data_IF_034941499486
#
_entry.id   IF_034941499486
#
_cell.length_a   1.000
_cell.length_b   1.000
_cell.length_c   1.000
_cell.angle_alpha   90.00
_cell.angle_beta   90.00
_cell.angle_gamma   90.00
#
_symmetry.space_group_name_H-M   'P 1'
#
loop_
_entity.id
_entity.type
_entity.pdbx_description
1 polymer ?
#
# COMPACT_ATOMS: atom_id res chain seq x y z
N UNK A 1 -51.31 -12.78 -16.97
CA UNK A 1 -51.71 -13.52 -16.13
C UNK A 1 -51.89 -12.71 -14.70
N UNK A 2 -53.08 -12.85 -14.69
CA UNK A 2 -53.88 -11.92 -13.43
C UNK A 2 -53.44 -12.51 -11.95
N UNK A 3 -52.37 -11.66 -11.37
CA UNK A 3 -51.82 -11.91 -10.13
C UNK A 3 -53.42 -11.71 -9.18
N UNK A 4 -53.69 -13.27 -8.67
CA UNK A 4 -54.57 -12.94 -7.65
C UNK A 4 -54.16 -12.50 -6.17
N UNK A 5 -54.76 -11.04 -5.80
CA UNK A 5 -54.15 -10.99 -4.13
C UNK A 5 -54.78 -11.85 -3.38
N UNK A 6 -53.35 -12.42 -3.07
CA UNK A 6 -53.97 -13.32 -1.65
C UNK A 6 -54.18 -12.15 -0.60
N UNK A 7 -55.64 -11.88 -0.11
CA UNK A 7 -56.08 -11.50 1.12
C UNK A 7 -55.70 -11.76 2.24
N UNK A 8 -54.37 -11.49 2.99
CA UNK A 8 -54.24 -11.60 4.16
C UNK A 8 -54.88 -10.75 5.05
N UNK A 9 -55.96 -11.95 5.59
CA UNK A 9 -56.82 -11.24 7.05
C UNK A 9 -56.00 -11.85 8.18
N UNK A 10 -55.56 -10.35 8.47
CA UNK A 10 -54.92 -10.61 10.11
C UNK A 10 -55.92 -10.83 10.67
N UNK A 11 -56.08 -12.11 11.25
CA UNK A 11 -57.29 -12.86 12.04
C UNK A 11 -56.33 -12.35 13.57
N UNK A 12 -56.90 -11.63 14.68
CA UNK A 12 -57.01 -11.53 15.93
C UNK A 12 -56.96 -13.48 16.11
N UNK A 13 -56.17 -13.33 17.21
CA UNK A 13 -55.95 -14.84 17.96
C UNK A 13 -57.29 -15.30 18.59
N UNK A 14 -58.08 -13.97 19.15
CA UNK A 14 -59.15 -14.68 19.82
C UNK A 14 -60.23 -14.86 19.06
N UNK A 15 -60.74 -14.28 17.50
CA UNK A 15 -61.54 -14.51 16.38
C UNK A 15 -61.63 -15.95 15.77
N UNK A 16 -60.12 -16.27 15.78
CA UNK A 16 -59.45 -17.50 15.16
C UNK A 16 -60.60 -18.74 15.36
N UNK A 17 -60.60 -19.02 16.17
CA UNK A 17 -61.85 -20.28 16.53
C UNK A 17 -63.06 -20.26 15.93
N UNK A 18 -63.55 -19.13 15.76
CA UNK A 18 -65.31 -19.36 15.69
C UNK A 18 -64.67 -19.32 13.61
N UNK A 19 -64.20 -18.35 13.09
CA UNK A 19 -63.44 -18.19 11.47
C UNK A 19 -63.45 -20.03 10.90
N UNK A 20 -62.51 -20.17 12.00
CA UNK A 20 -62.25 -21.69 11.53
C UNK A 20 -62.85 -22.69 11.51
N UNK A 21 -64.22 -22.78 12.52
CA UNK A 21 -65.01 -23.09 12.56
C UNK A 21 -66.35 -23.45 10.86
N UNK A 22 -66.47 -21.97 11.18
CA UNK A 22 -66.92 -21.22 9.52
C UNK A 22 -66.57 -21.77 8.44
N UNK A 23 -65.10 -21.75 8.09
CA UNK A 23 -64.55 -22.07 7.06
C UNK A 23 -64.38 -23.64 6.86
N UNK A 24 -64.33 -24.46 8.10
CA UNK A 24 -64.90 -25.96 7.95
C UNK A 24 -66.33 -26.25 7.33
N UNK A 25 -66.84 -25.56 8.24
CA UNK A 25 -68.61 -25.92 8.17
C UNK A 25 -68.79 -25.41 6.50
N UNK A 26 -67.98 -24.38 5.62
CA UNK A 26 -68.19 -23.93 4.40
C UNK A 26 -67.39 -24.81 3.84
N UNK A 27 -66.87 -25.84 4.07
CA UNK A 27 -65.79 -27.05 3.50
C UNK A 27 -64.94 -26.36 1.94
N UNK A 28 -64.31 -25.32 2.85
CA UNK A 28 -63.44 -24.50 2.38
C UNK A 28 -61.65 -25.11 2.88
N UNK A 29 -61.93 -25.29 4.71
CA UNK A 29 -60.37 -26.63 5.06
C UNK A 29 -61.13 -27.23 5.74
N UNK A 30 -60.72 -28.74 5.74
CA UNK A 30 -60.60 -29.40 6.71
C UNK A 30 -59.95 -29.64 7.77
N UNK A 31 -60.89 -29.87 9.21
CA UNK A 31 -60.25 -30.00 10.64
C UNK A 31 -60.07 -31.49 10.95
N UNK A 32 -59.39 -31.77 11.42
CA UNK A 32 -59.23 -32.71 12.31
C UNK A 32 -58.75 -33.11 13.74
N UNK A 33 -59.80 -33.87 14.43
CA UNK A 33 -59.15 -33.81 15.60
C UNK A 33 -57.67 -34.58 16.25
N UNK A 34 -56.58 -34.16 16.89
CA UNK A 34 -55.81 -35.13 17.07
C UNK A 34 -55.52 -34.81 18.61
N UNK A 35 -56.10 -35.65 19.37
CA UNK A 35 -55.95 -36.04 20.93
C UNK A 35 -56.92 -34.64 21.28
N UNK A 36 -56.20 -34.00 22.20
CA UNK A 36 -56.98 -32.67 22.83
C UNK A 36 -57.29 -31.61 21.97
N UNK A 37 -56.49 -30.89 20.67
CA UNK A 37 -56.50 -30.02 19.66
C UNK A 37 -57.18 -30.43 18.47
N UNK A 38 -57.97 -29.38 17.79
CA UNK A 38 -58.09 -29.50 16.65
C UNK A 38 -57.43 -28.87 15.68
N UNK A 39 -56.87 -29.26 14.74
CA UNK A 39 -56.16 -28.86 13.38
C UNK A 39 -56.73 -29.13 12.34
N UNK A 40 -56.52 -27.09 11.13
CA UNK A 40 -56.89 -27.55 10.17
C UNK A 40 -56.24 -27.05 8.96
N UNK A 41 -56.51 -27.37 8.13
CA UNK A 41 -55.81 -27.28 6.76
C UNK A 41 -56.88 -26.85 5.69
N UNK A 42 -55.41 -26.36 4.48
CA UNK A 42 -56.45 -26.26 3.37
C UNK A 42 -56.45 -27.16 2.49
N UNK A 43 -58.02 -27.16 1.88
CA UNK A 43 -58.16 -28.48 1.11
C UNK A 43 -57.57 -28.44 -0.06
N UNK A 44 -56.45 -29.31 -0.43
CA UNK A 44 -55.81 -29.76 -1.33
C UNK A 44 -56.64 -30.64 -2.42
N UNK A 45 -57.29 -30.54 -3.86
CA UNK A 45 -57.59 -30.66 -4.56
C UNK A 45 -56.50 -31.79 -5.02
N UNK A 46 -56.94 -33.44 -5.47
CA UNK A 46 -56.01 -34.13 -5.79
C UNK A 46 -56.12 -34.42 -7.33
N UNK A 47 -54.65 -34.12 -7.69
CA UNK A 47 -54.27 -33.96 -9.15
C UNK A 47 -54.94 -34.73 -9.99
N UNK A 48 -55.25 -34.36 -10.95
CA UNK A 48 -56.36 -35.19 -11.67
C UNK A 48 -55.07 -34.81 -12.89
N UNK A 49 -55.05 -35.42 -14.17
CA UNK A 49 -53.95 -35.56 -15.26
C UNK A 49 -53.36 -34.17 -15.54
N UNK A 50 -54.78 -33.20 -15.90
CA UNK A 50 -54.45 -31.82 -16.26
C UNK A 50 -53.44 -30.80 -15.12
N UNK A 51 -53.54 -31.21 -14.50
CA UNK A 51 -52.72 -30.36 -13.52
C UNK A 51 -51.32 -31.09 -13.17
N UNK A 52 -51.39 -32.17 -13.77
CA UNK A 52 -49.79 -33.44 -13.84
C UNK A 52 -48.84 -32.73 -15.11
N UNK A 53 -49.61 -32.45 -16.45
CA UNK A 53 -49.31 -32.01 -17.05
C UNK A 53 -48.70 -30.56 -16.77
N UNK A 54 -49.45 -29.66 -16.10
CA UNK A 54 -49.16 -28.33 -16.12
C UNK A 54 -47.77 -28.42 -15.39
N UNK A 55 -47.84 -29.01 -14.38
CA UNK A 55 -46.43 -29.40 -13.12
C UNK A 55 -45.10 -29.26 -14.04
N UNK A 56 -45.58 -30.43 -15.12
CA UNK A 56 -44.56 -30.68 -15.69
C UNK A 56 -43.82 -29.12 -16.96
N UNK A 57 -44.81 -28.92 -17.15
CA UNK A 57 -44.58 -27.52 -17.92
C UNK A 57 -43.96 -26.15 -17.21
N UNK A 58 -44.33 -26.12 -16.11
CA UNK A 58 -43.91 -25.59 -14.59
C UNK A 58 -42.30 -25.87 -14.54
N UNK A 59 -41.61 -27.20 -14.32
CA UNK A 59 -40.64 -27.07 -13.94
C UNK A 59 -39.63 -27.17 -15.03
N UNK A 60 -40.14 -27.59 -16.39
CA UNK A 60 -39.25 -26.96 -17.76
C UNK A 60 -39.09 -25.72 -17.52
N UNK A 61 -40.05 -24.68 -17.47
CA UNK A 61 -40.13 -23.44 -17.41
C UNK A 61 -39.08 -22.79 -16.12
N UNK A 62 -38.66 -23.27 -14.69
CA UNK A 62 -38.12 -23.15 -13.92
C UNK A 62 -36.89 -23.66 -14.13
N UNK A 63 -36.46 -24.48 -14.93
CA UNK A 63 -35.48 -25.24 -15.53
C UNK A 63 -34.49 -23.77 -16.38
N UNK A 64 -35.54 -23.52 -17.59
CA UNK A 64 -35.19 -22.42 -17.94
C UNK A 64 -34.72 -21.11 -17.78
N UNK A 65 -35.53 -20.96 -16.42
CA UNK A 65 -35.26 -19.45 -16.09
C UNK A 65 -33.77 -20.12 -14.92
N UNK A 66 -33.51 -20.41 -14.76
CA UNK A 66 -32.46 -21.52 -13.92
C UNK A 66 -31.12 -20.90 -14.78
N UNK A 67 -30.97 -21.46 -16.14
CA UNK A 67 -30.08 -21.55 -16.88
C UNK A 67 -30.14 -19.89 -17.05
N UNK A 68 -30.67 -18.76 -17.50
CA UNK A 68 -30.55 -18.13 -18.06
C UNK A 68 -30.08 -17.05 -16.73
N UNK A 69 -30.75 -17.33 -15.73
CA UNK A 69 -29.77 -16.84 -14.47
C UNK A 69 -28.61 -16.90 -14.25
N UNK A 70 -28.16 -18.41 -14.36
CA UNK A 70 -26.72 -18.78 -14.37
C UNK A 70 -25.80 -17.58 -15.69
N UNK A 71 -26.99 -17.93 -16.55
CA UNK A 71 -25.83 -17.19 -17.96
C UNK A 71 -25.38 -15.56 -17.44
N UNK A 72 -26.76 -15.16 -17.04
CA UNK A 72 -27.03 -13.80 -16.53
C UNK A 72 -25.66 -13.41 -15.86
N UNK A 73 -25.78 -14.35 -14.37
CA UNK A 73 -24.59 -13.93 -13.80
C UNK A 73 -23.10 -13.77 -14.43
N UNK A 74 -23.00 -15.23 -14.96
CA UNK A 74 -21.75 -15.51 -15.79
C UNK A 74 -21.44 -13.97 -16.69
N UNK A 75 -22.12 -13.38 -17.56
CA UNK A 75 -22.46 -12.21 -18.21
C UNK A 75 -21.56 -11.02 -17.38
N UNK A 76 -22.34 -10.53 -16.34
CA UNK A 76 -22.23 -9.47 -15.24
C UNK A 76 -21.18 -9.69 -14.56
N UNK A 77 -20.24 -11.19 -14.23
CA UNK A 77 -18.59 -11.19 -13.53
C UNK A 77 -18.20 -10.82 -14.79
N UNK A 78 -18.13 -11.40 -16.47
CA UNK A 78 -17.21 -10.94 -17.02
C UNK A 78 -17.55 -9.34 -17.40
N UNK A 79 -17.83 -8.69 -17.87
CA UNK A 79 -18.36 -6.99 -17.94
C UNK A 79 -17.42 -6.73 -16.47
N UNK A 80 -17.92 -7.13 -15.17
CA UNK A 80 -17.20 -6.38 -14.25
C UNK A 80 -15.70 -6.41 -14.33
N UNK A 81 -14.96 -7.67 -14.72
CA UNK A 81 -13.99 -8.20 -14.98
C UNK A 81 -13.69 -7.05 -16.12
N UNK A 82 -14.03 -6.71 -17.07
CA UNK A 82 -13.49 -5.82 -18.21
C UNK A 82 -13.60 -4.52 -17.96
N UNK A 83 -14.56 -4.17 -17.45
CA UNK A 83 -15.00 -2.66 -16.78
C UNK A 83 -13.22 -2.41 -15.49
N UNK A 84 -13.15 -3.81 -14.65
CA UNK A 84 -11.85 -3.08 -13.62
C UNK A 84 -10.40 -3.06 -14.50
N UNK A 85 -10.59 -3.86 -15.50
CA UNK A 85 -9.26 -3.69 -16.38
C UNK A 85 -9.14 -2.63 -17.03
N UNK A 86 -10.17 -1.95 -17.77
CA UNK A 86 -10.37 -0.67 -18.05
C UNK A 86 -10.34 0.45 -17.40
N UNK A 87 -10.86 0.33 -16.07
CA UNK A 87 -10.51 1.29 -15.00
C UNK A 87 -8.94 1.55 -14.82
N UNK A 88 -8.36 0.20 -14.51
CA UNK A 88 -7.19 0.01 -14.11
C UNK A 88 -5.97 0.85 -15.26
N UNK A 89 -6.57 0.94 -16.53
CA UNK A 89 -5.48 1.22 -17.68
C UNK A 89 -5.90 2.94 -17.30
N UNK A 90 -4.83 3.46 -17.38
CA UNK A 90 -5.06 5.22 -16.97
C UNK A 90 -5.16 5.91 -18.64
N UNK A 91 -6.04 7.11 -18.48
CA UNK A 91 -6.27 7.50 -20.12
C UNK A 91 -4.98 7.88 -20.81
N UNK A 92 -4.73 8.26 -21.90
CA UNK A 92 -3.65 8.37 -22.97
C UNK A 92 -3.86 10.04 -22.39
N UNK A 93 -4.92 10.36 -21.57
CA UNK A 93 -4.33 12.27 -21.48
C UNK A 93 -3.74 12.50 -19.92
N UNK A 94 -4.47 11.05 -18.88
CA UNK A 94 -3.41 11.02 -17.88
C UNK A 94 -2.28 10.51 -17.89
N UNK A 95 -1.86 9.60 -19.08
CA UNK A 95 -0.37 9.68 -19.43
C UNK A 95 0.39 10.27 -19.13
N UNK A 96 0.02 11.33 -20.40
CA UNK A 96 0.72 12.55 -20.64
C UNK A 96 0.63 14.00 -19.97
N UNK A 97 -0.30 13.57 -18.95
CA UNK A 97 -0.07 14.62 -17.58
C UNK A 97 0.87 13.98 -17.11
N UNK A 98 1.07 12.54 -16.78
CA UNK A 98 2.21 12.11 -15.54
C UNK A 98 3.69 12.28 -16.11
N UNK A 99 3.54 11.90 -17.62
CA UNK A 99 5.09 12.58 -18.64
C UNK A 99 5.30 13.97 -18.79
N UNK A 100 4.79 14.45 -18.46
CA UNK A 100 4.81 16.39 -18.43
C UNK A 100 5.41 16.66 -17.31
N UNK A 101 4.69 16.00 -16.10
CA UNK A 101 5.26 16.16 -14.75
C UNK A 101 6.85 15.58 -14.67
N UNK A 102 6.76 14.37 -15.13
CA UNK A 102 8.13 13.70 -14.85
C UNK A 102 9.57 14.31 -15.56
N UNK A 103 8.89 14.68 -16.61
CA UNK A 103 9.58 15.94 -17.54
C UNK A 103 10.51 16.88 -16.40
N UNK A 104 9.46 17.85 -16.11
CA UNK A 104 9.77 18.93 -15.42
C UNK A 104 10.46 18.17 -13.79
N UNK A 105 10.26 17.47 -13.21
CA UNK A 105 10.87 16.72 -12.56
C UNK A 105 11.86 16.56 -12.49
N UNK A 106 12.43 15.76 -13.94
CA UNK A 106 13.86 15.34 -14.02
C UNK A 106 14.60 16.82 -14.82
N UNK A 107 14.40 17.45 -14.93
CA UNK A 107 14.67 18.82 -15.33
C UNK A 107 15.40 20.14 -14.05
N UNK A 108 14.16 19.76 -13.32
CA UNK A 108 14.61 20.30 -12.02
C UNK A 108 15.49 19.85 -11.52
N UNK A 109 16.12 18.00 -11.23
CA UNK A 109 16.42 17.61 -10.59
C UNK A 109 18.46 17.67 -11.17
N UNK A 110 17.84 17.70 -12.83
CA UNK A 110 19.19 17.81 -13.48
C UNK A 110 20.11 19.35 -13.23
N UNK A 111 19.14 19.84 -13.00
CA UNK A 111 19.60 21.53 -12.67
C UNK A 111 20.18 21.42 -10.93
N UNK A 112 19.65 21.37 -10.13
CA UNK A 112 20.03 20.51 -9.14
C UNK A 112 21.50 20.41 -8.47
N UNK A 113 21.38 19.22 -9.33
CA UNK A 113 22.76 18.59 -9.88
C UNK A 113 23.81 19.38 -10.45
N UNK A 114 23.42 20.09 -11.50
CA UNK A 114 24.74 21.15 -12.29
C UNK A 114 24.98 21.59 -11.27
N UNK A 115 24.09 22.54 -10.60
CA UNK A 115 24.48 23.67 -9.68
C UNK A 115 25.92 22.71 -8.73
N UNK A 116 25.29 21.87 -7.78
CA UNK A 116 26.16 20.97 -6.51
C UNK A 116 27.49 20.57 -7.23
N UNK A 117 27.13 20.35 -8.78
CA UNK A 117 28.79 20.11 -9.34
C UNK A 117 29.21 21.18 -9.71
N UNK A 118 29.19 22.60 -9.76
CA UNK A 118 29.50 23.46 -10.23
C UNK A 118 30.02 24.59 -8.81
N UNK A 119 29.64 23.99 -7.76
CA UNK A 119 29.46 24.79 -6.16
C UNK A 119 30.60 23.42 -5.46
N UNK A 120 30.50 22.24 -5.72
CA UNK A 120 31.62 21.37 -4.81
C UNK A 120 32.77 20.79 -5.68
N UNK A 121 34.23 21.07 -5.15
CA UNK A 121 34.99 21.11 -5.41
C UNK A 121 35.28 19.05 -5.41
N UNK A 122 34.58 18.79 -6.67
CA UNK A 122 34.73 17.71 -7.20
C UNK A 122 33.84 16.62 -6.24
N UNK A 123 32.91 15.81 -6.48
CA UNK A 123 32.23 14.57 -6.34
C UNK A 123 33.63 13.61 -6.14
N UNK A 124 34.51 14.05 -5.23
CA UNK A 124 35.48 12.88 -4.88
C UNK A 124 34.90 11.37 -4.71
N UNK A 125 35.56 10.50 -5.06
CA UNK A 125 35.06 9.45 -4.89
C UNK A 125 35.37 9.01 -3.51
N UNK A 126 34.58 7.49 -2.81
CA UNK A 126 34.62 7.65 -1.55
C UNK A 126 35.88 6.99 -0.76
N UNK A 127 36.57 6.22 -2.03
CA UNK A 127 37.44 5.60 -2.08
C UNK A 127 38.61 6.46 -2.30
N UNK A 128 38.85 7.34 -2.79
CA UNK A 128 39.61 8.58 -2.85
C UNK A 128 39.33 9.19 -2.03
N UNK A 129 38.74 9.53 -1.45
CA UNK A 129 38.79 10.03 -0.37
C UNK A 129 38.99 9.53 1.19
N UNK A 130 38.76 7.90 1.15
CA UNK A 130 39.43 7.18 2.13
C UNK A 130 41.34 7.08 2.00
N UNK A 131 41.32 7.07 0.73
CA UNK A 131 43.19 7.13 0.56
C UNK A 131 43.46 8.59 0.64
N UNK A 132 43.00 9.41 0.70
CA UNK A 132 43.49 10.75 0.69
C UNK A 132 43.52 10.70 2.16
N UNK A 133 42.90 10.65 2.86
CA UNK A 133 42.41 10.36 4.52
C UNK A 133 43.68 9.83 4.95
N UNK A 134 44.09 8.49 4.61
CA UNK A 134 44.98 7.66 5.15
C UNK A 134 46.61 8.13 4.72
N UNK A 135 46.73 9.13 3.34
CA UNK A 135 48.02 9.64 3.00
C UNK A 135 48.36 11.03 4.10
N UNK A 136 47.17 11.34 4.21
CA UNK A 136 47.37 12.83 5.30
C UNK A 136 47.54 12.51 6.59
N UNK A 137 47.22 11.22 7.03
CA UNK A 137 47.48 11.07 8.44
C UNK A 137 48.72 10.54 8.56
N UNK A 138 49.40 9.89 7.40
CA UNK A 138 50.62 8.93 7.34
C UNK A 138 51.42 10.32 7.29
N UNK A 139 51.54 11.27 6.68
CA UNK A 139 52.31 12.91 6.50
C UNK A 139 51.91 13.42 8.09
N UNK A 140 50.78 13.57 8.84
CA UNK A 140 50.63 14.18 9.91
C UNK A 140 51.49 13.76 10.45
N UNK A 141 51.63 12.49 10.91
CA UNK A 141 52.56 11.67 12.11
C UNK A 141 53.76 11.82 11.64
N UNK A 142 54.33 11.61 10.43
CA UNK A 142 55.51 11.73 10.43
C UNK A 142 56.33 13.10 10.15
N UNK A 143 55.43 14.71 9.84
CA UNK A 143 55.52 16.13 10.53
C UNK A 143 55.69 16.11 12.24
N UNK A 144 54.57 15.57 13.07
CA UNK A 144 54.80 15.89 14.13
C UNK A 144 55.97 14.99 14.68
N UNK A 145 56.34 13.65 14.34
CA UNK A 145 57.70 13.13 14.96
C UNK A 145 59.02 14.31 14.50
N UNK A 146 58.97 14.62 12.93
CA UNK A 146 60.08 15.52 12.89
C UNK A 146 59.56 16.95 13.78
N UNK A 147 59.23 17.76 13.57
CA UNK A 147 58.61 18.57 14.67
C UNK A 147 59.04 18.18 16.35
N UNK A 148 58.92 17.13 16.97
CA UNK A 148 59.39 16.55 17.94
C UNK A 148 60.81 16.60 18.06
N UNK A 149 61.06 15.61 17.19
CA UNK A 149 63.25 15.63 16.85
C UNK A 149 63.87 17.07 17.08
N UNK A 150 63.32 17.95 16.20
CA UNK A 150 63.69 19.16 16.31
C UNK A 150 63.52 20.01 17.28
N UNK A 151 62.67 20.08 17.82
CA UNK A 151 62.31 20.42 19.45
C UNK A 151 63.31 20.34 20.43
N UNK A 152 63.78 18.66 20.45
CA UNK A 152 64.40 17.98 20.71
C UNK A 152 65.76 18.21 20.87
N UNK A 153 66.44 18.67 20.11
CA UNK A 153 67.43 18.51 19.44
C UNK A 153 67.77 20.28 19.62
N UNK A 154 66.68 21.00 19.57
CA UNK A 154 67.18 22.26 20.05
C UNK A 154 67.18 22.75 20.85
N UNK A 155 66.08 22.39 21.93
CA UNK A 155 66.64 22.17 23.37
C UNK A 155 68.02 21.97 23.98
N UNK A 156 68.50 21.22 23.44
CA UNK A 156 69.78 20.49 23.85
C UNK A 156 70.90 21.47 22.68
N UNK A 157 70.72 21.95 22.29
CA UNK A 157 71.92 23.15 21.48
C UNK A 157 71.56 24.20 22.45
N UNK A 158 70.28 24.77 23.16
CA UNK A 158 70.15 26.14 23.88
C UNK A 158 70.79 25.59 25.44
N UNK A 159 70.76 24.45 25.63
CA UNK A 159 71.69 24.33 26.93
C UNK A 159 72.89 24.04 26.75
N UNK A 160 73.80 23.91 25.71
CA UNK A 160 74.99 24.01 25.26
C UNK A 160 75.81 25.51 24.92
N UNK A 161 74.79 26.38 24.47
CA UNK A 161 75.24 27.49 23.89
C UNK A 161 75.56 28.69 25.15
N UNK A 162 76.59 29.47 25.00
CA UNK A 162 76.99 30.72 26.10
C UNK A 162 75.95 31.53 26.06
N UNK A 163 75.91 32.20 26.88
CA UNK A 163 74.39 33.61 27.32
C UNK A 163 74.65 34.73 26.05
N UNK A 164 75.44 34.97 25.60
CA UNK A 164 76.43 35.99 24.87
C UNK A 164 75.11 35.73 23.56
N UNK A 165 74.85 34.40 22.94
CA UNK A 165 73.95 33.90 21.70
C UNK A 165 73.12 33.95 21.87
N UNK A 166 72.23 34.68 21.23
CA UNK A 166 70.45 35.07 20.99
C UNK A 166 69.83 33.87 20.16
N UNK A 167 68.91 33.23 20.90
CA UNK A 167 67.80 32.11 20.35
C UNK A 167 67.90 32.07 18.81
N UNK A 168 67.69 33.21 18.18
CA UNK A 168 67.23 33.63 16.70
C UNK A 168 68.27 33.64 16.09
N UNK A 169 69.50 34.42 16.07
CA UNK A 169 70.80 34.28 15.85
C UNK A 169 71.33 33.26 15.92
N UNK A 170 71.01 32.06 16.54
CA UNK A 170 71.31 30.65 16.55
C UNK A 170 70.80 29.56 15.36
N UNK A 171 69.77 30.10 15.19
CA UNK A 171 68.30 29.70 14.29
C UNK A 171 68.79 30.24 12.72
N UNK A 172 69.20 31.51 12.60
CA UNK A 172 69.87 31.87 11.76
C UNK A 172 71.16 31.45 10.83
N UNK A 173 72.33 31.31 12.08
CA UNK A 173 73.31 30.40 11.86
C UNK A 173 73.08 29.02 11.13
N UNK A 174 72.20 28.06 12.08
CA UNK A 174 72.40 27.00 11.83
C UNK A 174 71.49 26.52 10.45
N UNK A 175 71.27 28.13 9.12
CA UNK A 175 70.31 28.06 8.31
C UNK A 175 69.20 27.28 8.50
N UNK A 176 68.27 27.84 9.70
CA UNK A 176 66.96 26.98 9.48
C UNK A 176 65.74 27.99 9.32
N UNK A 177 64.99 27.74 7.96
CA UNK A 177 63.82 28.57 7.92
C UNK A 177 62.44 28.13 8.49
N UNK A 178 61.83 29.09 8.47
CA UNK A 178 60.17 29.18 8.95
C UNK A 178 59.93 29.84 10.28
N UNK A 179 59.05 29.29 10.67
CA UNK A 179 58.46 30.08 12.58
C UNK A 179 59.28 28.91 13.23
N UNK A 180 59.57 30.10 14.35
CA UNK A 180 60.70 29.58 15.32
C UNK A 180 59.59 27.91 16.07
N UNK A 181 60.54 27.21 15.92
CA UNK A 181 59.16 25.81 16.31
C UNK A 181 58.97 26.34 18.39
N UNK A 182 58.62 26.83 18.52
CA UNK A 182 58.10 27.25 19.97
C UNK A 182 57.03 27.80 20.09
N UNK A 183 55.75 27.91 19.47
CA UNK A 183 54.75 27.84 20.39
C UNK A 183 54.13 26.54 20.58
#
# INVERSE_FOLDING_TARGET
>A
MAYRPQTFLQICTTKSPKVLRELHQGQKIEGRASGRQAVYHALQKGADESTLERVVVLDDHILQLQEQLTNLKGYAKNARAELATLRATPSAFDLQESINHLQVEKETAFAILAQAQGTSAGQVDEEDRTIAKRVWECWQKRVNLRRKVCRDLWRRCLEMVDKDVTREELWELLGLEGPLILT
#
